data_IF_478513786340
#
_entry.id   IF_478513786340
#
_cell.length_a   1.000
_cell.length_b   1.000
_cell.length_c   1.000
_cell.angle_alpha   90.00
_cell.angle_beta   90.00
_cell.angle_gamma   90.00
#
_symmetry.space_group_name_H-M   'P 1'
#
loop_
_entity.id
_entity.type
_entity.pdbx_description
1 polymer ?
#
# COMPACT_ATOMS: atom_id res chain seq x y z
N UNK A 1 -5.13 15.35 12.09
CA UNK A 1 -5.28 15.14 10.41
C UNK A 1 -6.09 14.36 9.11
N UNK A 2 -7.38 14.08 8.87
CA UNK A 2 -7.73 12.99 7.82
C UNK A 2 -6.91 12.61 6.74
N UNK A 3 -5.81 11.74 6.20
CA UNK A 3 -5.79 11.68 5.16
C UNK A 3 -6.69 11.56 4.23
N UNK A 4 -6.62 11.76 3.16
CA UNK A 4 -7.35 11.91 1.59
C UNK A 4 -6.86 11.19 1.03
N UNK A 5 -7.52 10.52 -0.20
CA UNK A 5 -7.21 9.38 -0.89
C UNK A 5 -5.79 9.83 -1.66
N UNK A 6 -6.27 10.96 -2.00
CA UNK A 6 -5.30 11.75 -2.93
C UNK A 6 -4.00 11.82 -2.17
N UNK A 7 -3.55 12.24 -1.07
CA UNK A 7 -2.65 12.64 -0.50
C UNK A 7 -2.01 11.29 -0.04
N UNK A 8 -2.67 10.00 0.01
CA UNK A 8 -2.63 9.00 1.05
C UNK A 8 -1.70 8.13 -0.72
N UNK A 9 -2.20 7.94 -1.99
CA UNK A 9 -1.89 7.70 -2.76
C UNK A 9 0.14 8.36 -3.58
N UNK A 10 -0.19 9.44 -3.36
CA UNK A 10 1.05 10.29 -3.24
C UNK A 10 2.05 9.84 -1.83
N UNK A 11 1.93 9.58 -1.01
CA UNK A 11 2.64 9.01 0.27
C UNK A 11 3.59 7.27 -0.53
N UNK A 12 2.18 6.84 -0.50
CA UNK A 12 2.75 5.20 -0.71
C UNK A 12 3.53 4.81 -2.01
N UNK A 13 2.86 6.18 -3.16
CA UNK A 13 3.91 5.87 -4.24
C UNK A 13 5.59 6.25 -4.19
N UNK A 14 5.65 7.50 -3.32
CA UNK A 14 6.73 7.79 -2.69
C UNK A 14 7.41 7.15 -2.10
N UNK A 15 6.90 6.43 -1.04
CA UNK A 15 7.49 5.23 -0.67
C UNK A 15 7.86 4.32 -1.37
N UNK A 16 6.82 3.32 -2.16
CA UNK A 16 7.21 2.48 -3.42
C UNK A 16 8.25 2.80 -3.73
N UNK A 17 8.49 3.61 -4.37
CA UNK A 17 10.01 4.31 -5.29
C UNK A 17 10.88 4.29 -4.58
N UNK A 18 10.71 4.95 -3.35
CA UNK A 18 12.12 4.88 -2.35
C UNK A 18 12.77 3.43 -1.72
N UNK A 19 11.43 2.27 -1.61
CA UNK A 19 11.63 1.17 -1.78
C UNK A 19 12.56 0.56 -2.41
N UNK A 20 12.34 0.45 -4.14
CA UNK A 20 12.57 0.34 -4.75
C UNK A 20 14.05 0.96 -5.08
N UNK A 21 14.35 2.01 -5.35
CA UNK A 21 15.72 2.78 -5.57
C UNK A 21 16.37 1.65 -4.51
N UNK A 22 15.78 1.54 -3.15
CA UNK A 22 17.08 1.12 -1.75
C UNK A 22 17.27 0.19 -2.27
N UNK A 23 16.38 -0.91 -2.85
CA UNK A 23 16.14 -1.97 -3.02
C UNK A 23 17.75 -2.46 -3.83
N UNK A 24 17.38 -1.84 -5.17
CA UNK A 24 18.75 -1.84 -6.20
C UNK A 24 19.70 -1.33 -5.62
N UNK A 25 20.10 0.23 -4.84
CA UNK A 25 21.18 -0.01 -4.01
C UNK A 25 21.99 -0.51 -3.70
N UNK A 26 21.24 -1.53 -2.39
CA UNK A 26 21.43 -2.51 -1.11
C UNK A 26 22.01 -3.44 -2.13
N UNK A 27 21.51 -4.22 -3.27
CA UNK A 27 21.11 -5.42 -3.68
C UNK A 27 20.34 -6.49 -2.56
N UNK A 28 19.55 -5.84 -2.15
CA UNK A 28 18.22 -6.19 -1.07
C UNK A 28 16.80 -6.07 -1.51
N UNK A 29 16.19 -6.78 -1.54
CA UNK A 29 14.96 -7.42 -1.98
C UNK A 29 13.79 -6.65 -0.82
N UNK A 30 14.49 -6.70 0.67
CA UNK A 30 13.91 -6.85 1.88
C UNK A 30 13.09 -5.14 1.66
N UNK A 31 14.09 -4.29 1.23
CA UNK A 31 13.78 -2.93 0.97
C UNK A 31 12.30 -2.64 0.77
N UNK A 32 12.16 -2.98 -0.80
CA UNK A 32 11.05 -2.93 -2.16
C UNK A 32 9.55 -3.73 -0.88
N UNK A 33 9.98 -4.75 -0.66
CA UNK A 33 8.84 -5.62 0.01
C UNK A 33 8.73 -4.77 1.52
N UNK A 34 9.55 -3.85 2.58
CA UNK A 34 8.92 -3.69 3.09
C UNK A 34 7.86 -2.40 2.59
N UNK A 35 8.50 -1.55 1.74
CA UNK A 35 7.71 -0.27 1.50
C UNK A 35 6.48 -1.23 0.99
N UNK A 36 5.83 -2.09 0.23
CA UNK A 36 4.96 -2.73 -0.02
C UNK A 36 3.98 -2.94 1.26
N UNK A 37 5.00 -3.98 2.03
CA UNK A 37 4.46 -4.06 3.30
C UNK A 37 3.66 -2.98 4.07
N UNK A 38 4.16 -1.67 4.42
CA UNK A 38 3.97 -0.63 4.96
C UNK A 38 2.80 0.41 4.16
N UNK A 39 2.68 0.01 2.79
CA UNK A 39 1.18 0.63 1.72
C UNK A 39 0.54 -0.28 2.20
N UNK A 40 0.41 -1.50 2.18
CA UNK A 40 -0.40 -2.95 2.85
C UNK A 40 -1.45 -1.53 4.13
N UNK A 41 -0.44 -1.91 4.91
CA UNK A 41 -0.49 -1.42 6.10
C UNK A 41 -1.61 0.27 6.08
N UNK A 42 -1.14 1.05 5.69
CA UNK A 42 -1.64 2.52 5.19
C UNK A 42 -2.87 2.16 4.57
N UNK A 43 -2.95 1.58 3.80
CA UNK A 43 -5.06 1.20 3.42
C UNK A 43 -5.55 0.50 4.15
N UNK A 44 -4.96 -0.68 4.90
CA UNK A 44 -5.81 -0.99 6.51
C UNK A 44 -6.43 -0.38 6.96
N UNK A 45 -5.44 0.26 7.46
CA UNK A 45 -5.66 1.59 8.44
C UNK A 45 -6.35 2.37 8.53
N UNK A 46 -6.14 2.80 6.93
CA UNK A 46 -6.93 4.49 6.56
C UNK A 46 -7.36 3.79 5.38
N UNK A 47 -8.66 3.13 4.95
CA UNK A 47 -9.15 2.84 3.60
C UNK A 47 -9.55 4.28 2.85
N UNK A 48 -9.03 4.42 2.14
CA UNK A 48 -9.23 5.82 1.55
C UNK A 48 -9.56 5.21 0.08
N UNK A 49 -10.53 5.48 -1.07
CA UNK A 49 -10.84 4.82 -1.99
C UNK A 49 -11.50 6.23 -2.72
N UNK A 50 -11.20 6.38 -4.13
CA UNK A 50 -12.05 7.31 -4.92
C UNK A 50 -13.34 7.07 -5.05
N UNK A 51 -14.43 8.09 -4.08
CA UNK A 51 -15.70 8.00 -3.84
C UNK A 51 -15.85 8.31 -5.16
N UNK A 52 -15.75 8.65 -6.28
CA UNK A 52 -16.53 8.73 -7.88
C UNK A 52 -16.68 7.69 -8.39
N UNK A 53 -15.31 6.31 -7.76
CA UNK A 53 -15.17 5.44 -8.94
C UNK A 53 -15.75 3.79 -8.60
N UNK A 54 -17.05 3.87 -7.40
CA UNK A 54 -17.09 2.65 -6.90
C UNK A 54 -18.75 3.12 -6.28
N UNK A 55 -19.88 2.61 -7.14
CA UNK A 55 -20.88 1.93 -6.82
C UNK A 55 -21.39 1.37 -5.92
N UNK A 56 -20.33 1.43 -5.06
CA UNK A 56 -20.53 0.17 -4.05
C UNK A 56 -21.05 0.59 -2.70
N UNK A 57 -21.76 0.04 -2.12
CA UNK A 57 -22.35 0.78 -0.78
C UNK A 57 -20.54 0.86 0.70
N UNK A 58 -20.41 2.42 0.62
CA UNK A 58 -19.14 2.89 1.67
C UNK A 58 -18.44 1.94 2.52
N UNK A 59 -19.35 0.89 3.63
CA UNK A 59 -18.53 -0.17 4.11
C UNK A 59 -18.11 -1.08 3.43
N UNK A 60 -18.55 -1.58 2.13
CA UNK A 60 -18.16 -3.03 1.45
C UNK A 60 -17.32 -2.59 0.82
N UNK A 61 -16.55 -1.20 0.32
CA UNK A 61 -15.95 -0.39 0.00
C UNK A 61 -14.32 -0.11 0.73
N UNK A 62 -14.83 0.12 1.72
CA UNK A 62 -13.66 0.45 2.85
C UNK A 62 -12.99 -1.25 3.31
N UNK A 63 -14.16 -2.12 3.60
CA UNK A 63 -13.62 -3.70 3.85
C UNK A 63 -12.82 -4.07 2.66
N UNK A 64 -13.36 -3.99 1.87
CA UNK A 64 -12.39 -4.40 0.09
C UNK A 64 -11.29 -3.89 -0.03
N UNK A 65 -10.89 -2.29 0.21
CA UNK A 65 -9.63 -2.03 0.59
C UNK A 65 -8.40 -2.64 2.02
N UNK A 66 -9.37 -2.48 2.56
CA UNK A 66 -8.59 -3.27 4.22
C UNK A 66 -8.21 -4.56 3.85
N UNK A 67 -9.03 -5.65 2.89
CA UNK A 67 -8.92 -6.65 2.68
C UNK A 67 -7.30 -6.38 1.63
N UNK A 68 -7.28 -6.13 0.52
CA UNK A 68 -6.19 -5.79 -0.41
C UNK A 68 -5.32 -5.33 0.24
N UNK A 69 -5.37 -4.01 1.13
CA UNK A 69 -4.03 -4.21 1.95
C UNK A 69 -3.72 -5.11 2.72
N UNK A 70 -4.05 -5.82 3.43
CA UNK A 70 -3.71 -7.00 4.34
C UNK A 70 -2.50 -7.96 3.17
N UNK A 71 -3.68 -7.90 2.01
CA UNK A 71 -2.52 -9.11 0.73
C UNK A 71 -1.26 -8.56 0.34
N UNK A 72 -1.49 -7.25 0.11
CA UNK A 72 -0.12 -6.63 0.09
C UNK A 72 0.86 -6.76 1.48
N UNK A 73 0.29 -6.68 2.34
CA UNK A 73 1.32 -6.84 3.84
C UNK A 73 1.51 -7.98 3.85
N UNK A 74 0.74 -8.98 3.60
CA UNK A 74 1.36 -10.76 3.50
C UNK A 74 1.98 -11.03 3.00
N UNK A 75 1.93 -10.56 1.10
CA UNK A 75 3.01 -10.43 0.26
C UNK A 75 4.23 -9.93 0.48
N UNK A 76 4.46 -8.44 0.72
CA UNK A 76 5.63 -7.80 1.29
C UNK A 76 6.51 -8.34 2.46
N UNK A 77 5.43 -9.16 3.59
CA UNK A 77 6.51 -9.74 4.72
C UNK A 77 7.23 -10.94 4.72
N UNK A 78 6.15 -11.89 3.03
CA UNK A 78 6.85 -13.53 2.69
C UNK A 78 8.16 -13.33 1.36
N UNK A 79 8.68 -11.72 1.40
CA UNK A 79 9.67 -11.63 0.23
C UNK A 79 8.67 -11.21 -1.21
N UNK A 80 7.56 -11.49 -1.19
CA UNK A 80 6.88 -12.19 -2.48
C UNK A 80 7.06 -11.03 -3.76
N UNK A 81 7.34 -9.93 -3.93
CA UNK A 81 7.81 -8.52 -4.48
C UNK A 81 9.16 -9.04 -5.41
N UNK A 82 9.97 -9.40 -4.73
CA UNK A 82 11.37 -10.06 -5.64
C UNK A 82 11.87 -8.58 -6.34
N UNK A 83 12.70 -7.66 -5.68
CA UNK A 83 13.40 -6.61 -6.25
C UNK A 83 14.73 -6.75 -6.44
#
# INVERSE_FOLDING_TARGET
MKINFRLQIIVTLILVIAGFISSLWFNKDIYYNLAWAFTGLAFFINPVYPQNAIHLEEEKAKKGIRIAGMILVFIGLTNGFGV
#
